data_IF_895718505614
#
_entry.id   IF_895718505614
#
_cell.length_a   1.000
_cell.length_b   1.000
_cell.length_c   1.000
_cell.angle_alpha   90.00
_cell.angle_beta   90.00
_cell.angle_gamma   90.00
#
_symmetry.space_group_name_H-M   'P 1'
#
loop_
_entity.id
_entity.type
_entity.pdbx_description
1 polymer ?
#
# COMPACT_ATOMS: atom_id res chain seq x y z
N UNK A 1 16.53 -26.84 -3.98
CA UNK A 1 16.04 -28.21 -2.79
C UNK A 1 14.34 -27.79 -3.20
N UNK A 2 14.30 -28.41 -3.85
CA UNK A 2 12.51 -28.50 -4.53
C UNK A 2 12.06 -28.90 -3.37
N UNK A 3 11.18 -27.80 -2.18
CA UNK A 3 10.23 -28.68 -1.92
C UNK A 3 9.09 -29.07 -2.32
N UNK A 4 8.81 -30.43 -2.19
CA UNK A 4 7.30 -31.62 -2.42
C UNK A 4 6.68 -30.93 -1.30
N UNK A 5 5.73 -30.41 -1.98
CA UNK A 5 4.05 -29.69 -1.47
C UNK A 5 3.43 -30.86 -1.72
N UNK A 6 3.27 -31.87 -1.06
CA UNK A 6 2.01 -32.67 -1.26
C UNK A 6 0.66 -31.88 -1.40
N UNK A 7 0.34 -32.60 -2.05
CA UNK A 7 -1.24 -32.08 -3.30
C UNK A 7 -2.34 -32.33 -2.42
N UNK A 8 -1.95 -31.84 -1.07
CA UNK A 8 -3.32 -31.39 -0.10
C UNK A 8 -3.53 -29.66 0.18
N UNK A 9 -4.62 -29.60 -0.58
CA UNK A 9 -4.98 -27.72 -0.36
C UNK A 9 -5.87 -28.00 0.84
N UNK A 10 -5.55 -26.98 1.69
CA UNK A 10 -6.51 -26.68 3.11
C UNK A 10 -8.05 -26.05 2.96
N UNK A 11 -8.46 -26.58 3.55
CA UNK A 11 -9.89 -25.42 3.76
C UNK A 11 -9.67 -24.68 5.35
N UNK A 12 -10.06 -23.58 5.29
CA UNK A 12 -9.83 -22.65 5.30
C UNK A 12 -10.76 -22.44 5.79
N UNK A 13 -11.82 -21.70 7.25
CA UNK A 13 -12.66 -21.07 7.58
C UNK A 13 -12.58 -19.70 8.66
N UNK A 14 -12.36 -18.81 8.18
CA UNK A 14 -11.42 -17.92 8.93
C UNK A 14 -13.07 -16.45 8.77
N UNK A 15 -14.10 -16.81 9.50
CA UNK A 15 -15.21 -16.08 9.60
C UNK A 15 -14.93 -14.52 10.35
N UNK A 16 -14.10 -14.60 11.07
CA UNK A 16 -13.89 -13.37 12.37
C UNK A 16 -13.00 -12.40 11.23
N UNK A 17 -12.79 -11.35 12.13
CA UNK A 17 -12.17 -10.10 11.66
C UNK A 17 -10.54 -10.35 11.68
N UNK A 18 -9.94 -9.78 10.66
CA UNK A 18 -8.25 -10.09 11.02
C UNK A 18 -7.60 -9.33 10.04
N UNK A 19 -6.62 -9.50 10.03
CA UNK A 19 -5.46 -8.54 9.13
C UNK A 19 -4.40 -9.24 7.83
N UNK A 20 -4.79 -9.33 6.76
CA UNK A 20 -3.91 -9.98 5.56
C UNK A 20 -2.83 -8.83 5.71
N UNK A 21 -1.37 -9.80 5.37
CA UNK A 21 -0.83 -8.88 4.98
C UNK A 21 0.28 -9.56 3.70
N UNK A 22 0.45 -8.62 3.23
CA UNK A 22 1.34 -8.64 2.30
C UNK A 22 2.36 -9.07 1.93
N UNK A 23 3.10 -10.33 1.39
CA UNK A 23 4.82 -10.69 1.78
C UNK A 23 5.06 -10.03 0.32
N UNK A 24 6.13 -8.94 -0.01
CA UNK A 24 6.65 -9.39 -1.12
C UNK A 24 7.52 -10.50 -1.83
N UNK A 25 8.26 -10.94 -0.90
CA UNK A 25 9.15 -12.02 -1.30
C UNK A 25 10.17 -11.06 -1.86
N UNK A 26 11.08 -11.94 -2.89
CA UNK A 26 12.54 -11.10 -3.00
C UNK A 26 12.32 -10.73 -4.58
N UNK A 27 12.68 -9.95 -4.98
CA UNK A 27 12.47 -9.66 -6.60
C UNK A 27 13.10 -10.47 -7.53
N UNK A 28 12.14 -11.22 -8.78
CA UNK A 28 12.54 -12.23 -9.66
C UNK A 28 12.96 -13.64 -8.64
N UNK A 29 12.42 -13.93 -7.86
CA UNK A 29 12.02 -15.24 -6.65
C UNK A 29 10.87 -15.86 -6.85
N UNK A 30 9.53 -15.33 -7.44
CA UNK A 30 8.58 -15.57 -7.31
C UNK A 30 8.10 -16.22 -5.89
N UNK A 31 8.78 -15.90 -4.73
CA UNK A 31 8.55 -16.35 -2.96
C UNK A 31 7.69 -15.10 -2.45
N UNK A 32 6.92 -14.11 -3.41
CA UNK A 32 6.00 -13.61 -2.59
C UNK A 32 4.59 -14.52 -1.63
N UNK A 33 4.28 -14.31 -0.77
CA UNK A 33 3.15 -14.48 0.18
C UNK A 33 2.26 -14.32 0.72
N UNK A 34 0.84 -14.61 1.25
CA UNK A 34 0.24 -14.03 1.60
C UNK A 34 -0.06 -14.76 3.29
N UNK A 35 0.11 -13.35 4.25
CA UNK A 35 -0.26 -14.19 5.55
C UNK A 35 -1.39 -13.95 5.89
N UNK A 36 -2.21 -14.36 7.18
CA UNK A 36 -3.47 -14.12 7.63
C UNK A 36 -3.36 -13.93 9.33
N UNK A 37 -3.23 -12.76 10.03
CA UNK A 37 -3.06 -12.94 11.87
C UNK A 37 -4.81 -12.58 12.02
N UNK A 38 -5.40 -13.26 13.10
CA UNK A 38 -6.51 -12.65 13.75
C UNK A 38 -6.06 -12.42 15.22
N UNK A 39 -6.25 -11.10 15.51
CA UNK A 39 -6.17 -10.58 16.44
C UNK A 39 -6.95 -11.03 18.13
N UNK A 40 -7.52 -11.39 17.43
CA UNK A 40 -8.37 -11.92 18.67
C UNK A 40 -8.00 -12.98 19.79
N UNK A 41 -7.22 -14.23 18.81
CA UNK A 41 -7.01 -15.07 19.17
C UNK A 41 -5.44 -15.22 19.58
N UNK A 42 -4.23 -14.06 18.17
CA UNK A 42 -3.17 -13.97 18.25
C UNK A 42 -2.64 -15.05 17.37
N UNK A 43 -2.95 -15.85 16.71
CA UNK A 43 -3.27 -17.03 15.73
C UNK A 43 -2.57 -16.19 14.08
N UNK A 44 -1.23 -16.52 13.59
CA UNK A 44 -1.06 -16.29 11.85
C UNK A 44 -0.67 -17.23 11.47
N UNK A 45 -1.44 -17.54 10.53
CA UNK A 45 -1.24 -18.38 9.48
C UNK A 45 -0.61 -18.05 8.45
N UNK A 46 0.74 -18.51 8.00
CA UNK A 46 1.68 -17.89 6.67
C UNK A 46 0.99 -18.40 5.55
N UNK A 47 1.31 -18.18 4.13
CA UNK A 47 0.95 -18.98 3.14
C UNK A 47 -0.27 -19.39 2.46
N UNK A 48 -1.27 -18.49 3.33
CA UNK A 48 -2.81 -19.11 2.90
C UNK A 48 -3.16 -18.84 1.98
N UNK A 49 -2.64 -18.00 0.58
CA UNK A 49 -3.02 -18.29 -0.64
C UNK A 49 -2.53 -19.76 -1.31
N UNK A 50 -1.22 -20.08 -0.83
CA UNK A 50 -0.73 -21.46 -1.68
C UNK A 50 -1.18 -22.64 -0.87
N UNK A 51 -1.50 -22.36 0.33
CA UNK A 51 -2.46 -23.92 1.07
C UNK A 51 -3.46 -23.88 0.81
N UNK A 52 -4.27 -22.67 0.52
CA UNK A 52 -5.73 -22.71 0.26
C UNK A 52 -6.28 -23.03 -1.58
N UNK A 53 -5.10 -22.93 -2.64
CA UNK A 53 -5.10 -23.13 -3.93
C UNK A 53 -4.13 -24.24 -4.37
N UNK A 54 -3.00 -24.61 -4.12
CA UNK A 54 -1.70 -25.67 -4.23
C UNK A 54 -0.83 -24.90 -5.31
N UNK A 55 -0.77 -23.48 -5.00
CA UNK A 55 -0.28 -22.85 -6.33
C UNK A 55 0.22 -21.77 -5.77
N UNK A 56 1.19 -21.16 -6.35
CA UNK A 56 2.29 -19.71 -5.61
C UNK A 56 1.86 -18.88 -5.85
N UNK A 57 1.50 -17.65 -5.16
CA UNK A 57 0.92 -16.11 -5.25
C UNK A 57 1.89 -15.58 -6.45
N UNK A 58 2.90 -15.65 -6.25
CA UNK A 58 3.77 -15.20 -7.21
C UNK A 58 5.22 -14.21 -7.13
N UNK A 59 5.37 -13.22 -7.76
CA UNK A 59 6.54 -12.18 -7.54
C UNK A 59 5.88 -10.95 -6.92
N UNK A 60 6.39 -10.02 -5.99
CA UNK A 60 6.25 -9.31 -5.68
C UNK A 60 4.62 -9.11 -5.07
N UNK A 61 4.20 -9.08 -3.88
CA UNK A 61 2.85 -9.45 -3.41
C UNK A 61 2.74 -7.65 -3.20
N UNK A 62 2.14 -6.68 -3.50
CA UNK A 62 2.44 -5.16 -3.65
C UNK A 62 1.76 -4.51 -2.45
N UNK A 63 0.33 -4.98 -2.95
CA UNK A 63 -1.09 -4.34 -2.54
C UNK A 63 -2.20 -5.39 -1.99
N UNK A 64 -2.94 -5.23 -0.91
CA UNK A 64 -4.31 -6.06 -1.00
C UNK A 64 -5.36 -4.85 -1.19
N UNK A 65 -6.67 -5.06 -1.06
CA UNK A 65 -7.38 -3.99 -1.26
C UNK A 65 -9.18 -5.33 -0.84
N UNK A 66 -10.20 -4.77 -0.03
CA UNK A 66 -11.04 -5.69 -0.39
C UNK A 66 -12.70 -4.95 -0.27
N UNK A 67 -13.27 -5.68 -1.36
CA UNK A 67 -13.65 -4.53 -2.32
C UNK A 67 -15.35 -5.70 -2.82
N UNK A 68 -16.35 -6.05 -2.18
CA UNK A 68 -17.86 -6.96 -2.78
C UNK A 68 -17.26 -8.45 -1.93
N UNK A 69 -16.98 -8.15 -0.94
CA UNK A 69 -16.68 -9.58 -0.08
C UNK A 69 -15.03 -10.18 -1.03
N UNK A 70 -14.59 -9.53 -1.27
CA UNK A 70 -13.39 -10.33 -2.22
C UNK A 70 -12.35 -9.45 -1.81
N UNK A 71 -10.58 -10.51 -1.24
CA UNK A 71 -9.93 -9.45 -1.19
C UNK A 71 -9.25 -9.77 -2.48
N UNK A 72 -8.52 -8.46 -2.93
CA UNK A 72 -8.16 -8.38 -4.51
C UNK A 72 -6.31 -7.95 -4.08
N UNK A 73 -5.59 -9.16 -4.52
CA UNK A 73 -4.16 -9.10 -4.12
C UNK A 73 -3.28 -8.72 -4.98
N UNK A 74 -3.08 -7.86 -5.65
CA UNK A 74 -2.05 -7.26 -6.59
C UNK A 74 -0.75 -7.91 -6.58
N UNK A 75 0.15 -8.58 -7.66
CA UNK A 75 1.06 -9.29 -7.72
C UNK A 75 1.93 -8.66 -8.89
N UNK A 76 2.62 -7.72 -8.02
CA UNK A 76 3.51 -6.64 -9.03
C UNK A 76 4.34 -7.18 -10.42
N UNK A 77 5.53 -7.96 -9.91
CA UNK A 77 5.77 -8.84 -11.19
C UNK A 77 5.23 -9.60 -11.15
N UNK A 78 4.26 -10.36 -11.40
CA UNK A 78 3.66 -11.65 -11.69
C UNK A 78 2.21 -10.68 -12.41
N UNK A 79 2.41 -9.67 -12.69
CA UNK A 79 1.38 -9.14 -14.04
C UNK A 79 0.14 -9.41 -13.68
N UNK A 80 -0.23 -9.69 -12.67
CA UNK A 80 -1.46 -10.12 -12.49
C UNK A 80 -2.23 -9.41 -11.07
N UNK A 81 -3.72 -9.57 -11.10
CA UNK A 81 -4.16 -9.21 -9.55
C UNK A 81 -5.20 -10.47 -9.23
N UNK A 82 -4.98 -11.36 -8.05
CA UNK A 82 -5.93 -12.22 -8.00
C UNK A 82 -7.38 -11.87 -6.82
N UNK A 83 -8.66 -12.23 -7.42
CA UNK A 83 -9.38 -12.16 -6.21
C UNK A 83 -9.80 -13.42 -5.75
N UNK A 84 -9.85 -13.33 -4.24
CA UNK A 84 -9.80 -14.38 -3.11
C UNK A 84 -11.23 -14.47 -2.12
N UNK A 85 -11.59 -15.42 -1.87
CA UNK A 85 -12.76 -15.39 -0.97
C UNK A 85 -11.92 -14.73 0.29
N UNK A 86 -13.07 -14.38 1.20
CA UNK A 86 -12.09 -13.61 2.44
C UNK A 86 -11.56 -14.76 3.61
N UNK A 87 -12.51 -15.82 3.70
CA UNK A 87 -12.96 -16.50 4.48
C UNK A 87 -11.89 -17.88 4.30
N UNK A 88 -11.84 -18.33 2.85
CA UNK A 88 -11.33 -19.65 2.40
C UNK A 88 -10.01 -19.27 1.68
N UNK A 89 -9.58 -18.17 1.77
CA UNK A 89 -8.67 -17.69 0.69
C UNK A 89 -8.51 -18.17 -0.67
N UNK A 90 -9.83 -19.03 -1.18
CA UNK A 90 -9.17 -19.64 -2.29
C UNK A 90 -9.64 -18.47 -3.76
N UNK A 91 -8.47 -18.68 -4.61
CA UNK A 91 -9.09 -18.04 -5.75
C UNK A 91 -10.43 -17.91 -6.45
N UNK A 92 -11.06 -17.15 -6.74
CA UNK A 92 -12.54 -16.72 -7.07
C UNK A 92 -12.19 -16.13 -8.95
N UNK A 93 -10.93 -15.49 -8.71
CA UNK A 93 -11.15 -15.37 -10.28
C UNK A 93 -9.34 -14.02 -10.22
N UNK A 94 -9.21 -13.51 -11.34
CA UNK A 94 -7.70 -13.24 -11.62
C UNK A 94 -8.11 -12.16 -12.76
N UNK A 95 -7.12 -11.22 -12.84
CA UNK A 95 -6.96 -10.24 -14.13
C UNK A 95 -5.57 -10.59 -14.35
N UNK A 96 -5.15 -10.73 -15.57
CA UNK A 96 -4.00 -10.71 -16.40
C UNK A 96 -3.96 -10.00 -16.71
N UNK A 97 -2.27 -9.77 -17.87
CA UNK A 97 -1.75 -9.05 -18.41
C UNK A 97 -1.94 -7.59 -18.18
N UNK A 98 -1.72 -7.06 -16.83
CA UNK A 98 -1.12 -6.00 -16.17
C UNK A 98 0.61 -5.87 -16.91
N UNK A 99 0.91 -4.85 -16.77
CA UNK A 99 2.02 -4.49 -16.80
C UNK A 99 3.17 -4.60 -15.75
N UNK A 100 2.61 -3.47 -14.67
CA UNK A 100 3.28 -4.06 -13.16
C UNK A 100 2.51 -3.39 -12.15
N UNK A 101 1.82 -3.65 -11.57
CA UNK A 101 0.64 -3.18 -10.67
C UNK A 101 0.76 -3.14 -9.88
N UNK A 102 0.14 -1.98 -9.05
CA UNK A 102 0.66 -0.91 -7.77
C UNK A 102 -0.39 -1.23 -6.98
N UNK A 103 -1.41 -0.84 -7.02
CA UNK A 103 -2.79 -0.57 -6.59
C UNK A 103 -4.36 -0.58 -7.17
N UNK A 104 -5.17 -1.47 -6.38
CA UNK A 104 -6.69 -0.80 -7.09
C UNK A 104 -7.61 -0.12 -6.64
N UNK A 105 -7.92 0.78 -7.15
CA UNK A 105 -9.25 1.57 -6.74
C UNK A 105 -10.65 1.16 -7.60
N UNK A 106 -11.29 0.67 -6.28
CA UNK A 106 -12.93 0.37 -6.53
C UNK A 106 -13.93 1.73 -7.13
N UNK A 107 -14.41 2.32 -8.08
CA UNK A 107 -15.53 3.10 -8.25
C UNK A 107 -16.96 2.51 -8.37
N UNK A 108 -17.17 1.09 -9.12
CA UNK A 108 -18.13 0.01 -9.10
C UNK A 108 -18.00 -0.68 -9.17
N UNK A 109 -19.11 -1.92 -8.87
CA UNK A 109 -18.90 -3.48 -9.25
C UNK A 109 -18.28 -3.72 -10.74
N UNK A 110 -18.57 -2.90 -11.48
CA UNK A 110 -18.21 -2.54 -13.28
C UNK A 110 -16.87 -1.84 -13.49
N UNK A 111 -16.70 -1.47 -12.61
CA UNK A 111 -15.47 -0.48 -13.17
C UNK A 111 -14.03 -0.11 -11.78
N UNK A 112 -13.19 0.07 -11.77
CA UNK A 112 -12.07 0.00 -11.30
C UNK A 112 -10.81 0.76 -11.97
N UNK A 113 -9.90 1.42 -11.18
CA UNK A 113 -8.56 1.73 -11.70
C UNK A 113 -7.45 0.90 -11.03
N UNK A 114 -6.58 0.68 -11.95
CA UNK A 114 -5.48 0.25 -11.71
C UNK A 114 -4.07 0.88 -11.75
N UNK A 115 -3.41 1.07 -10.88
CA UNK A 115 -2.35 1.49 -10.94
C UNK A 115 -1.02 0.66 -11.90
N UNK A 116 0.21 1.34 -11.86
CA UNK A 116 1.54 0.81 -12.97
C UNK A 116 2.63 0.89 -12.25
N UNK A 117 3.47 0.34 -12.16
CA UNK A 117 5.01 0.73 -12.20
C UNK A 117 5.76 0.64 -13.60
N UNK A 118 6.20 1.48 -13.96
CA UNK A 118 6.89 1.17 -15.42
C UNK A 118 6.16 1.00 -16.93
N UNK A 119 5.26 1.86 -16.85
CA UNK A 119 3.75 2.23 -17.88
C UNK A 119 3.44 3.54 -17.50
N UNK A 120 3.20 3.85 -18.70
CA UNK A 120 2.56 5.66 -18.51
C UNK A 120 0.77 5.68 -18.83
N UNK A 121 0.46 4.64 -18.24
CA UNK A 121 -0.67 4.02 -18.29
C UNK A 121 -1.76 4.06 -16.61
N UNK A 122 -2.70 4.34 -16.33
CA UNK A 122 -3.79 3.91 -15.27
C UNK A 122 -4.49 2.61 -16.34
N UNK A 123 -4.68 1.19 -15.47
CA UNK A 123 -5.37 0.77 -16.38
C UNK A 123 -7.02 0.52 -16.01
N UNK A 124 -8.27 0.49 -16.87
CA UNK A 124 -9.83 0.46 -16.63
C UNK A 124 -9.76 -0.65 -16.55
N UNK A 125 -10.39 -1.42 -14.84
CA UNK A 125 -10.74 -2.60 -15.40
C UNK A 125 -12.35 -3.35 -15.22
N UNK A 126 -13.26 -4.13 -15.40
CA UNK A 126 -14.27 -4.83 -14.85
C UNK A 126 -14.30 -5.65 -14.24
N UNK A 127 -14.58 -5.19 -12.33
CA UNK A 127 -14.09 -6.15 -11.13
C UNK A 127 -14.58 -7.50 -11.93
N UNK A 128 -16.13 -7.67 -12.34
CA UNK A 128 -17.00 -8.36 -12.21
C UNK A 128 -16.80 -9.33 -13.41
N UNK A 129 -16.28 -9.34 -14.46
CA UNK A 129 -16.00 -10.03 -15.90
C UNK A 129 -14.32 -10.09 -15.44
N UNK A 130 -13.43 -9.84 -14.32
CA UNK A 130 -12.01 -9.81 -14.29
C UNK A 130 -11.58 -9.50 -15.68
N UNK A 131 -11.88 -8.22 -16.26
CA UNK A 131 -10.69 -7.65 -17.56
C UNK A 131 -10.77 -6.72 -17.79
N UNK A 132 -9.53 -6.50 -18.50
CA UNK A 132 -9.28 -5.11 -18.85
C UNK A 132 -9.59 -3.97 -19.80
N UNK A 133 -10.51 -3.11 -19.52
CA UNK A 133 -11.76 -2.46 -20.25
C UNK A 133 -11.55 -1.37 -20.96
N UNK A 134 -10.15 -0.68 -20.64
CA UNK A 134 -9.66 0.68 -21.02
C UNK A 134 -8.37 1.20 -20.16
N UNK A 135 -7.75 2.09 -20.91
CA UNK A 135 -6.49 2.94 -20.33
C UNK A 135 -6.72 4.28 -19.96
N UNK A 136 -6.11 5.09 -18.96
CA UNK A 136 -5.91 6.19 -18.87
C UNK A 136 -4.49 6.71 -18.96
N UNK A 137 -4.33 7.84 -19.91
CA UNK A 137 -3.39 8.38 -20.40
C UNK A 137 -2.56 9.25 -19.53
N UNK A 138 -1.50 8.82 -18.54
CA UNK A 138 -1.25 10.41 -17.95
C UNK A 138 -0.15 10.92 -18.68
N UNK A 139 -0.74 12.26 -18.78
CA UNK A 139 0.31 13.10 -19.79
C UNK A 139 2.11 12.86 -18.88
N UNK A 140 2.50 13.57 -20.28
CA UNK A 140 3.90 13.77 -20.05
C UNK A 140 4.91 12.80 -19.01
N UNK A 141 4.59 11.84 -19.04
CA UNK A 141 5.14 10.22 -18.19
C UNK A 141 5.55 9.60 -19.40
N UNK A 142 6.62 8.59 -19.24
CA UNK A 142 7.28 8.17 -20.31
C UNK A 142 7.55 6.46 -19.46
N UNK A 143 7.36 5.03 -19.75
CA UNK A 143 7.37 3.98 -19.43
C UNK A 143 7.88 3.76 -18.40
N UNK A 144 9.37 4.45 -18.83
CA UNK A 144 10.72 4.18 -17.71
C UNK A 144 10.23 4.76 -16.84
N UNK A 145 10.07 5.85 -16.82
CA UNK A 145 9.83 6.57 -15.78
C UNK A 145 8.54 6.59 -15.10
N UNK A 146 7.65 5.80 -15.99
CA UNK A 146 6.10 5.46 -15.29
C UNK A 146 5.74 5.09 -14.17
N UNK A 147 5.58 5.61 -13.14
CA UNK A 147 5.22 5.31 -11.95
C UNK A 147 3.45 5.43 -11.79
N UNK A 148 2.59 5.30 -11.10
CA UNK A 148 1.38 5.71 -10.20
C UNK A 148 1.00 4.50 -9.15
N UNK A 149 1.02 4.82 -8.12
CA UNK A 149 0.67 4.54 -7.36
C UNK A 149 -0.70 4.34 -5.98
N UNK A 150 -0.88 4.85 -5.08
CA UNK A 150 -1.96 4.81 -4.52
C UNK A 150 -3.26 5.99 -4.93
N UNK A 151 -4.49 5.73 -4.55
CA UNK A 151 -5.05 6.55 -4.65
C UNK A 151 -6.35 7.08 -4.23
N UNK A 152 -6.82 7.80 -3.66
CA UNK A 152 -8.12 8.27 -2.90
C UNK A 152 -8.85 9.30 -3.70
N UNK A 153 -10.07 8.79 -3.26
CA UNK A 153 -11.11 9.73 -3.70
C UNK A 153 -11.88 10.88 -3.15
N UNK A 154 -12.30 11.87 -3.65
CA UNK A 154 -13.10 13.08 -3.57
C UNK A 154 -14.13 13.45 -4.74
N UNK A 155 -15.59 13.11 -3.86
CA UNK A 155 -16.70 13.03 -5.15
C UNK A 155 -16.45 12.11 -6.75
N UNK A 156 -15.84 12.91 -7.93
CA UNK A 156 -15.77 12.64 -9.07
C UNK A 156 -14.65 12.29 -9.20
N UNK A 157 -13.81 12.78 -8.66
CA UNK A 157 -12.61 12.83 -8.91
C UNK A 157 -11.36 11.87 -7.99
N UNK A 158 -10.88 11.16 -8.74
CA UNK A 158 -9.70 10.44 -7.82
C UNK A 158 -8.48 10.54 -8.09
N UNK A 159 -7.62 11.15 -6.95
CA UNK A 159 -6.21 11.51 -6.94
C UNK A 159 -5.56 10.74 -6.62
N UNK A 160 -3.84 10.90 -7.64
CA UNK A 160 -3.07 9.51 -6.99
C UNK A 160 -1.70 10.03 -7.39
N UNK A 161 -0.77 9.75 -6.40
CA UNK A 161 0.50 9.99 -6.41
C UNK A 161 1.30 9.33 -7.77
N UNK A 162 2.01 10.01 -8.11
CA UNK A 162 2.80 9.46 -8.66
C UNK A 162 4.58 9.22 -8.58
N UNK A 163 5.22 8.47 -8.17
CA UNK A 163 5.75 8.19 -7.35
C UNK A 163 7.81 8.30 -8.28
N UNK A 164 8.33 7.31 -8.66
CA UNK A 164 9.26 6.37 -9.25
C UNK A 164 9.92 7.90 -10.32
N UNK A 165 10.64 8.58 -10.24
CA UNK A 165 11.21 10.11 -10.64
C UNK A 165 10.58 10.63 -11.11
N UNK A 166 8.84 10.95 -10.31
CA UNK A 166 8.06 12.29 -10.13
C UNK A 166 7.88 12.66 -9.11
N UNK A 167 7.40 13.71 -9.32
CA UNK A 167 6.92 14.89 -8.27
C UNK A 167 5.78 15.49 -8.57
N UNK A 168 4.63 14.75 -8.38
CA UNK A 168 3.47 15.00 -8.48
C UNK A 168 2.37 14.29 -8.09
N UNK A 169 1.37 14.53 -7.89
CA UNK A 169 -0.02 14.29 -7.73
C UNK A 169 -1.31 14.73 -8.33
N UNK A 170 -1.33 13.71 -9.86
CA UNK A 170 -2.78 13.63 -10.86
C UNK A 170 -3.78 13.73 -10.35
N UNK A 171 -4.54 14.41 -10.96
CA UNK A 171 -6.22 14.11 -10.41
C UNK A 171 -7.23 13.66 -11.85
N UNK A 172 -7.88 12.52 -11.78
CA UNK A 172 -8.42 12.01 -12.80
C UNK A 172 -10.19 12.28 -12.54
N UNK A 173 -10.52 12.39 -13.68
CA UNK A 173 -12.23 12.90 -13.71
C UNK A 173 -12.78 11.41 -13.91
N UNK A 174 -13.54 10.63 -13.19
CA UNK A 174 -14.02 9.39 -13.09
C UNK A 174 -15.31 9.29 -14.11
N UNK A 175 -15.72 10.61 -14.27
CA UNK A 175 -17.02 10.59 -15.89
C UNK A 175 -16.17 10.07 -17.42
N UNK A 176 -15.10 10.80 -17.19
CA UNK A 176 -14.37 10.85 -18.82
C UNK A 176 -13.35 10.33 -18.47
N UNK A 177 -12.61 9.53 -17.38
CA UNK A 177 -11.06 8.57 -17.55
C UNK A 177 -10.49 9.29 -17.83
N UNK A 178 -10.25 10.99 -17.90
CA UNK A 178 -9.01 11.23 -17.90
C UNK A 178 -8.18 12.23 -16.85
N UNK A 179 -6.84 12.48 -17.11
CA UNK A 179 -6.46 13.27 -16.50
C UNK A 179 -6.96 14.67 -16.53
N UNK A 180 -7.20 15.21 -15.64
CA UNK A 180 -7.55 16.75 -15.25
C UNK A 180 -6.70 17.86 -14.95
N UNK A 181 -6.21 17.67 -13.79
CA UNK A 181 -4.94 18.43 -13.83
C UNK A 181 -3.85 17.41 -12.78
N UNK A 182 -2.75 18.43 -12.63
CA UNK A 182 -1.82 18.09 -11.39
C UNK A 182 -1.12 18.61 -10.81
N UNK A 183 -0.84 18.30 -9.59
CA UNK A 183 -0.18 19.49 -8.49
C UNK A 183 0.84 19.07 -8.48
N UNK A 184 2.18 19.37 -8.47
CA UNK A 184 3.35 19.35 -8.14
C UNK A 184 4.10 19.79 -6.35
N UNK A 185 4.63 18.62 -6.19
CA UNK A 185 5.10 18.18 -4.94
C UNK A 185 6.32 18.30 -5.22
N UNK A 186 7.45 17.80 -3.65
CA UNK A 186 8.29 17.47 -3.25
C UNK A 186 8.81 16.04 -4.51
N UNK A 187 9.66 16.13 -4.71
CA UNK A 187 10.51 14.28 -5.26
C UNK A 187 9.98 13.25 -4.52
N UNK A 188 9.20 12.20 -5.47
CA UNK A 188 8.83 10.85 -5.45
C UNK A 188 8.12 10.68 -3.67
N UNK A 189 6.72 11.16 -4.17
CA UNK A 189 5.77 11.20 -3.42
C UNK A 189 5.69 9.81 -3.18
N UNK A 190 5.57 8.94 -1.47
CA UNK A 190 5.47 7.38 -1.60
C UNK A 190 3.68 6.92 -1.51
N UNK A 191 3.33 7.68 -0.75
CA UNK A 191 1.79 7.29 -0.25
C UNK A 191 0.82 8.76 -0.29
N UNK A 192 -0.67 8.08 -0.29
CA UNK A 192 -1.40 8.62 -0.55
C UNK A 192 -2.49 8.85 0.67
N UNK A 193 -2.81 9.60 1.13
CA UNK A 193 -4.39 9.27 2.28
C UNK A 193 -5.40 10.38 2.24
N UNK A 194 -6.35 10.07 2.68
CA UNK A 194 -7.49 11.47 3.21
C UNK A 194 -7.78 10.91 4.14
N UNK A 195 -7.70 12.30 5.36
CA UNK A 195 -8.12 12.67 6.02
C UNK A 195 -9.80 12.51 6.27
N UNK A 196 -10.53 12.82 7.35
CA UNK A 196 -11.96 13.12 7.76
C UNK A 196 -12.33 14.69 7.61
N UNK A 197 -11.50 15.35 7.24
CA UNK A 197 -11.76 16.49 6.79
C UNK A 197 -11.66 17.38 5.41
N UNK A 198 -11.27 15.87 4.72
CA UNK A 198 -10.81 15.83 3.02
C UNK A 198 -9.77 16.53 2.49
N UNK A 199 -8.44 16.32 3.73
CA UNK A 199 -7.24 16.81 3.26
C UNK A 199 -6.44 15.29 2.80
N UNK A 200 -5.29 15.63 1.43
CA UNK A 200 -5.04 14.66 1.35
C UNK A 200 -3.66 14.91 1.61
N UNK A 201 -2.79 13.37 2.19
CA UNK A 201 -1.89 13.52 3.08
C UNK A 201 -0.26 12.70 2.37
N UNK A 202 0.47 13.32 2.30
CA UNK A 202 1.03 12.36 0.88
C UNK A 202 2.80 12.52 1.53
N UNK A 203 3.86 11.51 1.42
CA UNK A 203 5.16 12.34 1.95
C UNK A 203 6.24 11.94 0.78
N UNK A 204 7.46 12.29 0.74
CA UNK A 204 7.93 12.35 0.18
C UNK A 204 9.39 11.98 0.43
N UNK A 205 9.77 11.23 -0.38
CA UNK A 205 11.18 10.43 0.14
C UNK A 205 12.43 11.39 -0.44
N UNK A 206 12.24 12.39 -1.20
CA UNK A 206 13.35 13.30 -2.06
C UNK A 206 14.40 13.04 -2.66
N UNK A 207 14.04 11.90 -3.17
CA UNK A 207 15.21 11.05 -4.25
C UNK A 207 16.14 10.88 -3.13
N UNK A 208 17.47 10.85 -4.25
CA UNK A 208 18.77 9.96 -3.87
C UNK A 208 19.95 11.00 -4.57
N UNK A 209 21.06 11.06 -3.68
CA UNK A 209 22.33 11.65 -4.09
C UNK A 209 22.95 10.85 -5.23
N UNK A 210 23.10 12.20 -6.22
CA UNK A 210 23.57 11.60 -7.63
C UNK A 210 22.46 11.52 -8.64
N UNK A 211 21.28 11.32 -8.23
CA UNK A 211 19.76 11.01 -8.78
C UNK A 211 19.67 12.17 -9.80
N UNK A 212 19.61 11.87 -11.51
CA UNK A 212 19.49 12.57 -12.32
C UNK A 212 17.98 13.64 -12.44
N UNK A 213 17.47 13.16 -11.47
CA UNK A 213 15.77 13.56 -11.38
C UNK A 213 15.81 14.46 -10.21
N UNK A 214 17.01 14.28 -9.50
CA UNK A 214 17.29 15.34 -8.58
C UNK A 214 17.03 14.55 -6.59
N UNK A 215 18.10 15.72 -5.93
CA UNK A 215 17.92 15.25 -4.24
C UNK A 215 17.40 16.36 -3.64
N UNK A 216 16.70 16.27 -2.96
CA UNK A 216 16.21 17.31 -1.77
C UNK A 216 15.43 16.54 -0.51
N UNK A 217 15.47 17.50 0.72
CA UNK A 217 14.83 17.47 1.76
C UNK A 217 13.81 16.83 1.71
N UNK A 218 12.95 15.73 1.84
CA UNK A 218 11.77 15.14 2.15
C UNK A 218 11.09 15.92 3.09
N UNK A 219 9.54 15.88 2.37
CA UNK A 219 8.44 16.48 3.09
C UNK A 219 7.25 15.92 3.29
N UNK A 220 6.62 16.11 4.15
CA UNK A 220 4.88 15.71 4.22
C UNK A 220 4.34 17.15 4.24
N UNK A 221 3.21 16.34 3.24
CA UNK A 221 2.39 17.27 2.72
C UNK A 221 0.64 17.31 3.11
N UNK A 222 0.20 18.18 3.36
CA UNK A 222 -1.52 18.38 3.25
C UNK A 222 -1.50 19.50 2.12
N UNK A 223 -3.35 18.78 1.02
CA UNK A 223 -3.41 18.89 0.24
C UNK A 223 -4.58 19.48 0.34
N UNK A 224 -5.24 20.46 0.36
CA UNK A 224 -7.13 20.36 0.43
C UNK A 224 -7.28 19.87 -0.78
N UNK A 225 -8.61 18.73 -0.99
CA UNK A 225 -9.08 17.57 -2.26
C UNK A 225 -9.85 18.63 -3.22
N UNK A 226 -10.79 19.72 -2.87
CA UNK A 226 -11.48 20.40 -3.06
C UNK A 226 -11.02 21.40 -4.04
N UNK A 227 -10.00 22.07 -3.60
CA UNK A 227 -9.29 23.06 -4.51
C UNK A 227 -8.18 22.77 -5.39
N UNK A 228 -7.78 21.66 -4.94
CA UNK A 228 -6.30 20.23 -5.15
C UNK A 228 -5.18 21.89 -4.56
N UNK A 229 -4.91 21.90 -3.94
CA UNK A 229 -3.19 23.30 -3.18
C UNK A 229 -2.94 22.73 -1.66
N UNK A 230 -1.82 22.90 -2.03
CA UNK A 230 -1.03 22.26 -0.81
C UNK A 230 -1.56 23.70 0.03
N UNK A 231 -2.14 23.14 1.40
CA UNK A 231 -2.05 24.00 2.37
C UNK A 231 -1.14 23.75 3.64
N UNK A 232 -0.30 23.14 3.64
CA UNK A 232 0.89 22.91 4.23
C UNK A 232 1.69 21.88 3.83
N UNK A 233 3.22 22.19 4.00
CA UNK A 233 4.43 21.58 4.12
C UNK A 233 5.54 21.59 5.51
N UNK A 234 5.81 20.27 5.55
CA UNK A 234 6.31 20.13 6.54
C UNK A 234 7.74 19.09 6.25
N UNK A 235 8.74 20.04 6.27
CA UNK A 235 10.32 19.71 5.69
C UNK A 235 10.76 19.25 7.18
N UNK A 236 11.14 17.90 6.45
CA UNK A 236 12.00 16.84 7.23
C UNK A 236 14.33 17.17 6.92
N UNK A 237 14.82 16.44 7.46
CA UNK A 237 16.15 16.56 7.27
C UNK A 237 16.62 16.35 5.93
N UNK A 238 17.74 16.69 5.00
CA UNK A 238 18.33 16.02 4.19
C UNK A 238 18.64 14.60 4.77
N UNK A 239 18.75 13.47 3.85
CA UNK A 239 18.82 12.33 3.85
C UNK A 239 17.99 11.22 5.08
N UNK A 240 16.67 12.24 5.53
CA UNK A 240 15.88 11.44 6.26
C UNK A 240 15.01 10.85 4.86
N UNK A 241 14.19 9.63 5.21
CA UNK A 241 13.79 8.63 4.27
C UNK A 241 12.11 8.35 5.16
N UNK A 242 11.19 9.23 4.69
CA UNK A 242 9.98 9.18 5.08
C UNK A 242 9.37 8.35 4.35
N UNK A 243 8.60 7.77 4.98
CA UNK A 243 7.55 6.73 3.77
C UNK A 243 6.47 6.27 4.66
N UNK A 244 5.65 5.21 4.03
CA UNK A 244 4.20 4.80 4.97
C UNK A 244 3.11 5.47 5.53
N UNK A 245 2.91 7.02 5.15
CA UNK A 245 1.60 7.29 5.47
C UNK A 245 0.49 6.88 6.33
N UNK A 246 -0.37 6.73 7.08
CA UNK A 246 -1.53 5.56 7.32
C UNK A 246 -2.18 6.76 8.23
N UNK A 247 -3.53 6.20 8.29
CA UNK A 247 -4.49 7.17 9.46
C UNK A 247 -5.04 6.34 10.18
N UNK A 248 -5.36 6.49 11.26
CA UNK A 248 -6.18 5.80 12.14
C UNK A 248 -7.63 5.58 11.52
N UNK A 249 -8.43 5.20 12.11
CA UNK A 249 -9.85 4.26 11.94
C UNK A 249 -10.90 5.81 11.78
N UNK A 250 -10.24 6.55 12.87
CA UNK A 250 -11.49 7.83 12.80
C UNK A 250 -11.30 8.90 11.69
N UNK A 251 -9.95 8.46 11.35
CA UNK A 251 -8.99 9.88 10.02
C UNK A 251 -8.62 10.95 10.83
N UNK A 252 -8.21 11.16 11.70
CA UNK A 252 -8.11 12.03 12.74
C UNK A 252 -6.19 11.78 13.02
N UNK A 253 -6.13 10.97 12.83
CA UNK A 253 -4.81 11.05 13.49
C UNK A 253 -3.74 10.15 12.35
N UNK A 254 -2.73 11.19 11.86
CA UNK A 254 -1.23 10.46 11.06
C UNK A 254 -0.43 9.58 11.80
N UNK A 255 -0.12 8.75 11.08
CA UNK A 255 1.40 7.89 11.48
C UNK A 255 2.07 7.89 10.26
N UNK A 256 3.46 7.63 10.34
CA UNK A 256 4.41 7.76 9.57
C UNK A 256 5.51 7.34 9.31
N UNK A 257 6.40 6.42 8.93
CA UNK A 257 7.99 6.35 9.17
C UNK A 257 8.60 7.14 9.03
N UNK A 258 9.68 7.37 9.53
CA UNK A 258 11.03 7.85 9.09
C UNK A 258 12.09 7.67 10.06
N UNK A 259 13.00 6.80 10.31
CA UNK A 259 13.47 5.80 10.79
C UNK A 259 12.52 5.04 12.09
N UNK A 260 11.96 5.71 12.78
CA UNK A 260 11.71 5.67 14.19
C UNK A 260 9.85 5.94 13.01
N UNK A 261 8.52 5.61 14.08
CA UNK A 261 7.46 5.66 14.06
C UNK A 261 6.85 6.97 14.82
N UNK A 262 6.53 7.83 13.68
CA UNK A 262 5.71 9.00 14.16
C UNK A 262 4.33 9.40 13.88
N UNK A 263 3.79 9.67 14.35
CA UNK A 263 2.14 9.92 14.78
C UNK A 263 1.83 11.64 14.75
N UNK A 264 0.73 11.73 14.62
CA UNK A 264 0.53 13.21 14.76
C UNK A 264 -0.75 13.88 14.34
N UNK A 265 -1.88 14.49 15.30
CA UNK A 265 -3.07 14.67 14.46
C UNK A 265 -3.34 15.73 13.27
N UNK A 266 -4.01 15.23 12.33
CA UNK A 266 -4.14 16.22 11.06
C UNK A 266 -4.34 17.55 11.60
N UNK A 267 -4.57 17.84 12.37
CA UNK A 267 -4.90 19.23 12.64
C UNK A 267 -3.65 20.01 13.36
N UNK A 268 -3.12 19.12 13.40
CA UNK A 268 -1.33 19.51 13.94
C UNK A 268 -0.78 21.03 12.97
N UNK A 269 -0.19 22.11 13.67
CA UNK A 269 0.54 22.87 12.95
C UNK A 269 2.26 22.61 13.18
N UNK A 270 2.72 21.57 13.43
CA UNK A 270 3.69 20.92 13.62
C UNK A 270 4.25 19.51 13.66
N UNK A 271 5.21 18.84 13.05
CA UNK A 271 5.59 17.47 13.32
C UNK A 271 6.20 17.62 14.82
N UNK A 272 5.96 16.41 15.31
CA UNK A 272 6.09 16.18 16.48
C UNK A 272 7.36 15.99 17.29
N UNK A 273 8.11 16.73 18.50
CA UNK A 273 9.40 16.61 18.49
C UNK A 273 9.81 14.79 19.39
N UNK A 274 9.13 14.41 19.60
CA UNK A 274 9.02 12.67 19.90
C UNK A 274 8.34 11.58 19.27
N UNK A 275 9.10 10.92 18.74
CA UNK A 275 8.15 9.77 17.79
C UNK A 275 7.01 9.04 18.97
N UNK A 276 6.07 8.31 18.01
CA UNK A 276 5.28 7.67 18.58
C UNK A 276 6.12 6.10 18.90
N UNK A 277 7.17 5.72 18.51
CA UNK A 277 7.91 4.62 18.92
C UNK A 277 9.41 4.62 18.61
N UNK A 278 10.41 5.08 19.31
CA UNK A 278 11.64 5.53 19.16
C UNK A 278 12.23 4.53 18.30
N UNK A 279 13.38 4.91 17.69
CA UNK A 279 14.06 3.91 16.63
C UNK A 279 15.22 2.99 17.36
N UNK A 280 14.61 1.66 16.74
CA UNK A 280 15.20 0.19 18.09
C UNK A 280 16.46 -0.44 16.61
N UNK A 281 16.78 0.47 15.88
CA UNK A 281 17.85 -0.86 14.81
C UNK A 281 17.01 -1.42 14.03
N UNK A 282 15.59 -1.39 13.87
CA UNK A 282 14.52 -2.16 12.85
C UNK A 282 14.50 -1.39 11.86
N UNK A 283 14.08 -2.39 10.67
CA UNK A 283 14.03 -1.97 9.13
C UNK A 283 12.45 -1.80 9.26
N UNK A 284 11.59 -0.80 9.84
CA UNK A 284 10.51 -0.65 9.36
C UNK A 284 10.39 -0.49 8.43
N UNK A 285 9.55 -0.88 7.49
CA UNK A 285 9.05 -1.67 5.82
C UNK A 285 7.78 -0.99 5.79
N UNK A 286 6.85 -1.54 6.35
CA UNK A 286 5.14 -1.54 6.47
C UNK A 286 4.77 -0.98 7.44
N UNK A 287 3.39 -0.23 7.60
CA UNK A 287 3.05 0.54 8.69
C UNK A 287 0.96 0.20 8.35
N UNK A 288 0.43 -0.28 9.65
CA UNK A 288 -0.72 -0.07 9.40
C UNK A 288 -1.80 0.12 10.92
N UNK A 289 -2.67 0.89 11.02
CA UNK A 289 -3.26 0.82 11.81
C UNK A 289 -4.79 0.73 11.85
N UNK A 290 -5.14 0.02 13.35
CA UNK A 290 -6.49 -1.07 13.40
C UNK A 290 -7.87 0.15 13.08
N UNK A 291 -8.60 -0.14 12.43
CA UNK A 291 -9.86 1.12 12.28
C UNK A 291 -10.45 0.77 13.55
N UNK A 292 -10.77 0.00 14.04
CA UNK A 292 -11.53 -0.38 15.10
C UNK A 292 -11.27 0.31 16.54
N UNK A 293 -9.78 0.04 16.68
CA UNK A 293 -9.10 0.47 18.14
C UNK A 293 -7.69 1.21 18.14
N UNK A 294 -7.24 1.79 17.18
CA UNK A 294 -5.88 2.24 16.86
C UNK A 294 -4.92 1.43 17.42
N UNK A 295 -5.15 0.36 17.13
CA UNK A 295 -3.68 -0.62 17.78
C UNK A 295 -2.67 0.07 16.56
N UNK A 296 -1.39 0.25 16.48
CA UNK A 296 -0.65 0.21 15.69
C UNK A 296 0.60 -1.30 14.92
N UNK A 297 0.13 -1.36 13.95
CA UNK A 297 1.31 -2.83 13.24
C UNK A 297 1.89 -2.53 12.22
N UNK A 298 3.69 -2.67 12.55
CA UNK A 298 4.20 -2.41 12.11
C UNK A 298 5.53 -3.47 11.39
N UNK A 299 5.48 -3.49 10.05
CA UNK A 299 6.72 -4.56 9.44
C UNK A 299 8.24 -4.22 9.79
N UNK A 300 8.80 -5.59 9.80
CA UNK A 300 9.99 -5.40 9.95
C UNK A 300 10.30 -6.12 8.66
N UNK A 301 11.55 -5.77 8.39
CA UNK A 301 11.78 -6.43 6.86
C UNK A 301 12.86 -7.59 7.37
N UNK A 302 13.69 -7.04 8.73
CA UNK A 302 14.71 -7.94 8.86
C UNK A 302 16.14 -7.63 8.07
N UNK A 303 16.10 -8.20 7.63
CA UNK A 303 17.52 -8.08 6.41
C UNK A 303 17.10 -7.98 4.74
N UNK A 304 15.60 -8.07 4.79
CA UNK A 304 15.29 -8.34 3.00
C UNK A 304 15.44 -10.20 2.73
N UNK A 305 15.73 -10.55 3.57
CA UNK A 305 16.24 -12.51 3.19
C UNK A 305 15.69 -13.33 3.77
N UNK A 306 15.75 -12.93 4.92
CA UNK A 306 14.51 -13.58 6.38
C UNK A 306 13.21 -13.33 6.67
N UNK A 307 12.15 -14.41 7.15
CA UNK A 307 10.89 -14.14 7.32
C UNK A 307 11.05 -12.63 8.05
N UNK A 308 10.28 -11.62 7.68
CA UNK A 308 10.19 -10.83 8.24
C UNK A 308 9.19 -10.62 10.07
N UNK A 309 8.88 -9.90 10.80
CA UNK A 309 8.40 -9.76 11.74
C UNK A 309 7.48 -8.60 11.83
N UNK A 310 6.21 -8.81 12.26
CA UNK A 310 5.08 -7.85 12.75
C UNK A 310 4.89 -7.60 14.03
N UNK A 311 5.61 -6.56 14.63
CA UNK A 311 5.00 -5.64 16.01
C UNK A 311 3.20 -5.73 16.08
N UNK A 312 2.80 -5.50 17.16
CA UNK A 312 1.31 -5.33 17.27
C UNK A 312 1.56 -4.19 18.63
N UNK A 313 1.35 -2.75 18.80
CA UNK A 313 1.25 -2.60 19.82
C UNK A 313 -0.22 -1.82 20.23
N UNK A 314 0.01 -1.11 21.34
CA UNK A 314 -1.14 -0.29 21.67
C UNK A 314 -1.47 0.92 21.24
N UNK A 315 -2.35 1.85 21.28
CA UNK A 315 -2.43 3.20 20.72
C UNK A 315 -1.91 3.95 21.31
N UNK A 316 -1.22 3.44 22.72
CA UNK A 316 -0.10 4.32 23.59
C UNK A 316 0.95 3.53 23.28
N UNK A 317 1.70 2.82 22.52
CA UNK A 317 2.67 2.20 22.05
C UNK A 317 3.08 1.27 22.74
N UNK A 318 2.47 0.56 23.77
CA UNK A 318 2.67 -0.63 24.64
C UNK A 318 3.14 -1.88 23.76
N UNK A 319 4.09 -2.91 23.42
CA UNK A 319 3.75 -3.87 22.96
C UNK A 319 3.30 -4.90 23.44
N UNK A 320 2.07 -5.07 22.46
CA UNK A 320 0.93 -6.59 22.44
C UNK A 320 1.57 -7.33 22.27
N UNK A 321 1.88 -7.90 21.22
CA UNK A 321 2.23 -8.99 20.55
C UNK A 321 3.22 -9.31 19.21
N UNK A 322 4.07 -9.71 18.80
CA UNK A 322 5.04 -9.86 18.10
C UNK A 322 4.88 -11.20 17.06
N UNK A 323 5.23 -11.25 15.68
CA UNK A 323 5.01 -12.87 15.38
C UNK A 323 5.95 -12.97 13.69
N UNK A 324 6.10 -13.77 13.35
CA UNK A 324 6.81 -14.18 11.64
C UNK A 324 5.95 -14.50 11.10
N UNK A 325 6.13 -13.52 9.53
CA UNK A 325 5.14 -13.08 8.75
C UNK A 325 6.19 -13.92 7.27
N UNK A 326 5.69 -14.07 6.12
CA UNK A 326 6.79 -14.29 5.06
C UNK A 326 7.65 -12.83 4.73
N UNK A 327 8.65 -13.07 3.77
CA UNK A 327 9.81 -12.30 3.47
C UNK A 327 9.24 -10.78 2.87
N UNK A 328 9.94 -9.89 3.61
CA UNK A 328 9.45 -8.74 2.63
C UNK A 328 8.01 -7.84 3.22
N UNK A 329 7.97 -8.35 4.73
CA UNK A 329 6.26 -7.62 4.81
C UNK A 329 5.72 -5.93 4.24
N UNK A 330 4.89 -5.89 3.36
CA UNK A 330 4.57 -4.28 3.11
C UNK A 330 3.81 -3.81 3.52
N UNK A 331 2.61 -4.63 3.04
CA UNK A 331 1.64 -4.11 3.13
C UNK A 331 0.40 -4.83 3.68
N UNK A 332 -0.66 -4.37 4.05
CA UNK A 332 -1.69 -4.84 5.46
C UNK A 332 -3.15 -4.20 4.60
N UNK A 333 -4.02 -5.31 5.30
CA UNK A 333 -5.36 -5.17 4.71
C UNK A 333 -6.58 -5.71 5.56
N UNK A 334 -7.03 -5.30 6.17
CA UNK A 334 -8.04 -5.17 7.15
C UNK A 334 -9.21 -5.92 6.56
N UNK A 335 -9.88 -6.59 7.20
CA UNK A 335 -11.36 -7.55 6.92
C UNK A 335 -12.12 -6.72 8.48
#
# INVERSE_FOLDING_TARGET
MEWDYGDAVEDFNATGAGLFITNEGNFQYGNATLSYYDPATKQVQNEVFFRANGMKLGDVAQSMTIYDNKGWVVVNNSHVIFAIDLNTFKEVGRIENLTSPRDIHFLSDEKAYVTQLWDNRIFIINPKKYEITGYIQVPDMTMESGSTEQMVQYGKYVYCNCWSYQNRIIKIDTETDQVVDELKVGIQPTSLVMDKYNKMWTVTDGGYEGSPYGYEAPSLYRIDAETFTVEKQFKFKLGDWPSEVQLNGDRDKLYWINKAIWSMDVTASHVPVRPFLEYSGTIYYGLTVNPANGEVYIADAIDYQQQGMIYRYSPEGKLIDEFYVGIIPGAFCWK
#
